data_IF_354926701465
#
_entry.id   IF_354926701465
#
_cell.length_a   1.000
_cell.length_b   1.000
_cell.length_c   1.000
_cell.angle_alpha   90.00
_cell.angle_beta   90.00
_cell.angle_gamma   90.00
#
_symmetry.space_group_name_H-M   'P 1'
#
loop_
_entity.id
_entity.type
_entity.pdbx_description
1 polymer ?
#
# COMPACT_ATOMS: atom_id res chain seq x y z
N UNK A 1 7.95 2.60 -6.31
CA UNK A 1 7.67 1.18 -7.04
C UNK A 1 8.13 0.08 -6.62
N UNK A 2 6.78 -0.93 -6.97
CA UNK A 2 6.59 -2.07 -6.19
C UNK A 2 7.23 -3.34 -7.09
N UNK A 3 7.14 -4.36 -6.31
CA UNK A 3 7.53 -5.77 -7.16
C UNK A 3 6.84 -6.56 -6.34
N UNK A 4 6.18 -7.58 -7.62
CA UNK A 4 4.86 -9.08 -7.03
C UNK A 4 5.64 -10.24 -7.69
N UNK A 5 6.02 -11.12 -6.98
CA UNK A 5 7.18 -12.05 -7.77
C UNK A 5 5.66 -12.97 -7.62
N UNK A 6 5.24 -13.80 -9.20
CA UNK A 6 4.94 -14.91 -9.72
C UNK A 6 5.80 -15.99 -9.99
N UNK A 7 5.94 -16.96 -9.44
CA UNK A 7 6.70 -18.13 -9.89
C UNK A 7 8.14 -17.92 -9.53
N UNK A 8 9.12 -17.65 -10.97
CA UNK A 8 10.34 -17.78 -10.46
C UNK A 8 9.86 -15.76 -11.81
N UNK A 9 8.86 -14.80 -11.86
CA UNK A 9 8.99 -13.64 -12.65
C UNK A 9 8.65 -12.89 -11.59
N UNK A 10 9.02 -11.39 -11.47
CA UNK A 10 9.09 -10.27 -10.65
C UNK A 10 8.76 -9.31 -11.78
N UNK A 11 7.40 -9.01 -11.30
CA UNK A 11 6.31 -7.87 -11.45
C UNK A 11 7.30 -6.56 -11.26
N UNK A 12 7.76 -5.60 -11.65
CA UNK A 12 8.20 -3.94 -11.36
C UNK A 12 7.10 -3.41 -12.00
N UNK A 13 5.99 -2.77 -10.69
CA UNK A 13 4.35 -2.22 -10.66
C UNK A 13 5.34 -0.78 -10.66
N UNK A 14 5.13 0.26 -11.47
CA UNK A 14 5.24 1.99 -11.58
C UNK A 14 3.86 1.96 -10.31
N UNK A 15 4.64 3.42 -9.50
CA UNK A 15 3.40 3.92 -8.59
C UNK A 15 2.50 4.19 -9.08
N UNK A 16 1.57 3.64 -9.38
CA UNK A 16 0.41 4.51 -9.97
C UNK A 16 0.32 6.11 -9.74
N UNK A 17 0.14 7.26 -10.63
CA UNK A 17 0.08 8.30 -9.82
C UNK A 17 -1.65 8.69 -9.57
N UNK A 18 -0.93 9.22 -8.31
CA UNK A 18 -2.64 9.72 -7.38
C UNK A 18 -2.64 8.65 -6.70
N UNK A 19 -1.97 7.54 -6.52
CA UNK A 19 -2.28 7.30 -5.24
C UNK A 19 -1.28 7.37 -3.91
N UNK A 20 -1.93 6.49 -2.76
CA UNK A 20 -1.22 6.70 -1.58
C UNK A 20 -0.56 5.45 -1.11
N UNK A 21 0.04 5.47 -0.45
CA UNK A 21 0.81 4.74 0.08
C UNK A 21 0.64 3.80 1.82
N UNK A 22 -0.30 3.35 2.54
CA UNK A 22 -1.12 3.67 3.47
C UNK A 22 -0.01 2.60 5.09
N UNK A 23 -0.11 3.39 6.03
CA UNK A 23 0.42 1.99 7.00
C UNK A 23 -0.89 1.75 7.71
N UNK A 24 -0.55 0.39 7.63
CA UNK A 24 -1.13 -0.04 9.03
C UNK A 24 -1.08 0.05 10.38
N UNK A 25 -1.75 1.03 11.03
CA UNK A 25 -1.32 1.47 12.31
C UNK A 25 -1.46 0.21 13.30
N UNK A 26 -1.90 -0.71 13.00
CA UNK A 26 -1.41 -2.34 14.13
C UNK A 26 -0.02 -3.15 13.73
N UNK A 27 0.08 -3.62 12.60
CA UNK A 27 0.83 -4.17 12.24
C UNK A 27 2.26 -3.53 11.37
N UNK A 28 1.77 -2.02 11.55
CA UNK A 28 3.42 -1.66 10.63
C UNK A 28 3.40 -2.04 9.40
N UNK A 29 2.90 -2.98 8.29
CA UNK A 29 2.65 -3.02 7.16
C UNK A 29 2.40 -2.00 6.55
N UNK A 30 2.97 -1.80 5.38
CA UNK A 30 2.58 -0.32 4.24
C UNK A 30 2.47 -1.34 2.88
N UNK A 31 1.03 -0.72 2.22
CA UNK A 31 0.29 -1.02 1.12
C UNK A 31 -0.16 -0.28 0.43
N UNK A 32 0.19 0.43 -0.60
CA UNK A 32 -0.79 0.72 -1.60
C UNK A 32 -2.24 0.55 -1.49
N UNK A 33 -2.59 2.10 -1.74
CA UNK A 33 -4.03 2.60 -1.46
C UNK A 33 -4.97 0.87 -2.16
N UNK A 34 -4.76 0.80 -3.70
CA UNK A 34 -5.24 -0.08 -4.24
C UNK A 34 -5.29 -1.74 -4.09
N UNK A 35 -4.16 -1.71 -3.50
CA UNK A 35 -3.52 -3.26 -3.16
C UNK A 35 -4.16 -3.36 -1.70
N UNK A 36 -4.83 -2.89 -0.73
CA UNK A 36 -5.65 -3.03 0.50
C UNK A 36 -7.41 -3.33 0.12
N UNK A 37 -7.63 -4.54 0.90
CA UNK A 37 -8.82 -5.25 0.93
C UNK A 37 -9.71 -4.22 1.05
N UNK A 38 -10.75 -3.93 0.57
CA UNK A 38 -11.78 -3.10 0.88
C UNK A 38 -13.32 -3.77 0.93
N UNK A 39 -13.81 -4.17 2.32
CA UNK A 39 -14.88 -4.78 2.33
C UNK A 39 -15.63 -3.55 3.54
N UNK A 40 -17.00 -3.41 2.60
CA UNK A 40 -18.20 -2.81 2.73
C UNK A 40 -17.72 -1.30 2.72
N UNK A 41 -17.12 -0.93 2.18
CA UNK A 41 -16.51 0.44 1.62
C UNK A 41 -15.53 0.94 2.91
N UNK A 42 -14.95 0.00 3.65
CA UNK A 42 -13.92 -0.17 4.82
C UNK A 42 -12.37 -0.61 4.36
N UNK A 43 -11.46 -0.14 4.17
CA UNK A 43 -10.05 -0.57 4.10
C UNK A 43 -9.61 -1.66 5.17
N UNK A 44 -9.52 -2.83 4.79
CA UNK A 44 -9.39 -3.78 6.03
C UNK A 44 -7.59 -4.20 5.78
N UNK A 45 -6.90 -4.45 7.03
CA UNK A 45 -5.67 -4.88 7.03
C UNK A 45 -5.69 -6.37 6.91
N UNK A 46 -4.74 -7.16 6.41
CA UNK A 46 -4.56 -8.69 6.59
C UNK A 46 -4.74 -9.29 8.46
N UNK A 47 -3.88 -8.10 9.01
CA UNK A 47 -4.08 -8.09 10.74
C UNK A 47 -5.67 -7.79 11.74
N UNK A 48 -6.55 -7.65 10.14
CA UNK A 48 -7.90 -7.62 10.85
C UNK A 48 -8.02 -6.02 11.15
N UNK A 49 -7.28 -5.14 10.99
CA UNK A 49 -7.43 -3.53 11.14
C UNK A 49 -8.17 -2.78 10.67
N UNK A 50 -8.40 -1.68 10.74
CA UNK A 50 -9.11 -0.79 9.44
C UNK A 50 -8.15 0.48 9.66
N UNK A 51 -7.54 0.72 10.86
CA UNK A 51 -6.92 2.17 10.97
C UNK A 51 -5.67 1.93 10.16
N UNK A 52 -5.46 3.26 9.51
CA UNK A 52 -4.34 3.46 8.87
C UNK A 52 -3.83 4.81 8.69
N UNK A 53 -2.74 5.15 8.11
CA UNK A 53 -1.72 6.23 8.47
C UNK A 53 -0.36 6.67 7.27
N UNK A 54 -1.41 7.44 6.31
CA UNK A 54 -1.06 7.56 5.43
C UNK A 54 0.33 8.28 5.09
N UNK A 55 1.54 7.28 4.26
CA UNK A 55 2.37 7.81 3.94
C UNK A 55 2.93 8.77 2.57
N UNK A 56 3.33 9.73 3.17
CA UNK A 56 3.25 11.28 2.33
C UNK A 56 4.93 10.86 1.95
N UNK A 57 5.48 10.54 1.29
CA UNK A 57 6.37 10.69 0.34
C UNK A 57 7.23 12.31 0.08
N UNK A 58 7.78 12.94 0.79
CA UNK A 58 7.87 14.19 0.36
C UNK A 58 9.02 14.07 -0.25
N UNK A 59 8.64 14.00 -1.61
CA UNK A 59 9.99 14.68 -2.78
C UNK A 59 10.87 15.90 -2.16
N UNK A 60 12.07 15.53 -2.10
CA UNK A 60 12.66 17.56 -1.81
C UNK A 60 12.67 17.45 -3.14
N UNK A 61 12.65 18.77 -3.25
CA UNK A 61 12.51 19.29 -4.48
C UNK A 61 14.50 19.63 -4.58
N UNK A 62 14.51 18.81 -5.28
CA UNK A 62 16.05 18.97 -5.85
C UNK A 62 16.09 19.95 -7.12
#
# INVERSE_FOLDING_TARGET
MRKVKEGNVIFLIPKQPDTMDLRCSCCGIVKNELDIDVLEGIYRCECGSSSFIPQIEIEEMM
#
